data_IF_119719756103
#
_entry.id   IF_119719756103
#
_cell.length_a   1.000
_cell.length_b   1.000
_cell.length_c   1.000
_cell.angle_alpha   90.00
_cell.angle_beta   90.00
_cell.angle_gamma   90.00
#
_symmetry.space_group_name_H-M   'P 1'
#
loop_
_entity.id
_entity.type
_entity.pdbx_description
1 polymer ?
#
# COMPACT_ATOMS: atom_id res chain seq x y z
N UNK A 1 17.76 6.33 -15.51
CA UNK A 1 17.54 5.31 -14.67
C UNK A 1 16.64 4.22 -14.94
N UNK A 2 16.27 3.25 -14.68
CA UNK A 2 15.36 1.91 -14.90
C UNK A 2 14.29 2.08 -15.06
N UNK A 3 12.98 2.19 -14.55
CA UNK A 3 11.98 2.78 -13.92
C UNK A 3 11.41 1.26 -13.57
N UNK A 4 11.22 0.45 -12.30
CA UNK A 4 11.29 -0.89 -12.08
C UNK A 4 9.40 -0.53 -12.67
N UNK A 5 9.14 -2.04 -13.61
CA UNK A 5 7.61 -2.16 -13.41
C UNK A 5 6.98 -1.97 -12.27
N UNK A 6 5.83 -1.50 -13.06
CA UNK A 6 4.63 -1.53 -11.86
C UNK A 6 4.09 -2.83 -11.27
N UNK A 7 4.04 -2.90 -9.76
CA UNK A 7 3.71 -4.03 -9.17
C UNK A 7 2.02 -3.85 -8.84
N UNK A 8 1.06 -4.16 -9.25
CA UNK A 8 -0.28 -3.60 -9.17
C UNK A 8 -0.81 -5.12 -7.89
N UNK A 9 -1.06 -4.84 -6.80
CA UNK A 9 -1.48 -5.80 -6.03
C UNK A 9 -2.68 -5.88 -5.51
N UNK A 10 -3.81 -6.93 -5.52
CA UNK A 10 -5.17 -6.90 -5.11
C UNK A 10 -4.88 -6.72 -3.73
N UNK A 11 -6.12 -6.04 -3.09
CA UNK A 11 -6.23 -5.69 -1.65
C UNK A 11 -6.03 -6.70 -0.59
N UNK A 12 -6.60 -7.95 -1.51
CA UNK A 12 -6.72 -9.56 -0.63
C UNK A 12 -5.24 -9.70 -0.23
N UNK A 13 -4.48 -9.52 -1.63
CA UNK A 13 -3.00 -10.07 -1.28
C UNK A 13 -1.81 -9.59 -0.77
N UNK A 14 -2.55 -8.17 0.23
CA UNK A 14 -1.71 -7.31 0.77
C UNK A 14 -1.12 -7.92 2.06
N UNK A 15 -2.35 -8.99 2.51
CA UNK A 15 -1.46 -9.74 3.95
C UNK A 15 -0.31 -10.46 3.86
N UNK A 16 -0.14 -10.44 2.69
CA UNK A 16 1.23 -11.32 2.03
C UNK A 16 2.40 -10.59 2.38
N UNK A 17 3.61 -11.40 2.45
CA UNK A 17 5.13 -10.99 2.29
C UNK A 17 5.11 -10.58 0.87
N UNK A 18 5.63 -9.04 0.71
CA UNK A 18 6.56 -8.44 1.44
C UNK A 18 5.14 -6.92 1.73
N UNK A 19 4.13 -7.19 1.08
CA UNK A 19 3.17 -5.90 1.36
C UNK A 19 3.05 -5.92 2.63
N UNK A 20 2.76 -7.01 3.14
CA UNK A 20 1.74 -6.96 4.79
C UNK A 20 2.79 -5.73 5.42
N UNK A 21 4.18 -5.45 5.62
CA UNK A 21 5.13 -4.91 6.42
C UNK A 21 4.93 -3.28 5.81
N UNK A 22 4.48 -2.51 4.81
CA UNK A 22 3.90 -1.49 4.40
C UNK A 22 2.74 -1.31 4.81
N UNK A 23 1.32 -1.93 4.98
CA UNK A 23 0.06 -2.00 4.83
C UNK A 23 -0.15 -1.66 6.42
N UNK A 24 0.45 -2.30 6.92
CA UNK A 24 0.65 -1.88 8.88
C UNK A 24 1.91 -1.69 9.37
N UNK A 25 2.38 -0.46 8.64
CA UNK A 25 3.88 0.20 8.91
C UNK A 25 3.46 0.79 10.26
N UNK A 26 4.40 1.00 11.31
CA UNK A 26 5.80 -0.26 11.04
C UNK A 26 5.91 -1.23 11.33
N UNK A 27 4.88 -2.08 12.51
CA UNK A 27 4.78 -3.10 12.83
C UNK A 27 3.65 -3.69 12.45
N UNK A 28 4.06 -4.58 11.61
CA UNK A 28 2.96 -5.39 11.03
C UNK A 28 2.03 -6.76 11.78
N UNK A 29 1.49 -6.18 12.86
CA UNK A 29 0.39 -7.30 13.25
C UNK A 29 -0.70 -7.83 12.44
N UNK A 30 -1.02 -8.76 12.78
CA UNK A 30 -2.43 -9.42 12.05
C UNK A 30 -3.62 -8.62 12.25
N UNK A 31 -3.93 -8.47 13.34
CA UNK A 31 -4.83 -7.55 13.65
C UNK A 31 -5.21 -6.10 13.02
N UNK A 32 -3.95 -5.18 12.48
CA UNK A 32 -4.05 -4.14 11.89
C UNK A 32 -3.53 -4.12 10.88
N UNK A 33 -3.21 -5.81 10.50
CA UNK A 33 -3.24 -5.67 8.85
C UNK A 33 -4.88 -5.75 8.50
N UNK A 34 -5.73 -6.95 8.77
CA UNK A 34 -6.89 -7.43 8.85
C UNK A 34 -8.12 -5.97 8.86
N UNK A 35 -7.28 -5.28 9.87
CA UNK A 35 -8.14 -4.00 9.57
C UNK A 35 -7.74 -2.88 8.72
N UNK A 36 -6.56 -2.79 7.84
CA UNK A 36 -6.52 -2.38 7.14
C UNK A 36 -7.14 -2.38 6.11
N UNK A 37 -6.87 -3.82 5.73
CA UNK A 37 -7.49 -4.63 4.53
C UNK A 37 -9.00 -4.18 3.99
N UNK A 38 -9.71 -4.53 5.67
CA UNK A 38 -11.20 -3.96 5.53
C UNK A 38 -11.41 -2.28 5.46
N UNK A 39 -10.51 -1.72 5.99
CA UNK A 39 -10.74 -0.39 5.68
C UNK A 39 -10.04 -0.10 4.05
N UNK A 40 -9.34 -0.43 3.77
CA UNK A 40 -9.57 -0.07 1.86
C UNK A 40 -10.64 -1.11 0.55
N UNK A 41 -11.03 -2.17 1.34
CA UNK A 41 -11.95 -2.48 0.58
C UNK A 41 -13.52 -1.70 1.23
N UNK A 42 -13.90 -1.60 2.36
CA UNK A 42 -14.73 -0.36 2.75
C UNK A 42 -14.98 1.14 1.73
N UNK A 43 -13.98 1.46 1.86
CA UNK A 43 -13.50 2.81 0.76
C UNK A 43 -13.37 2.37 -0.55
N UNK A 44 -13.75 1.15 -1.12
CA UNK A 44 -13.80 0.72 -2.74
C UNK A 44 -12.35 1.10 -3.16
N UNK A 45 -11.17 0.82 -2.65
CA UNK A 45 -10.01 -0.04 -3.17
C UNK A 45 -10.23 -1.10 -3.57
N UNK A 46 -9.46 -1.53 -5.06
CA UNK A 46 -9.29 -3.12 -5.20
C UNK A 46 -7.93 -3.25 -5.35
N UNK A 47 -7.17 -2.14 -5.83
CA UNK A 47 -5.21 -2.78 -5.68
C UNK A 47 -4.92 -1.40 -4.93
N UNK A 48 -3.09 -1.80 -4.85
CA UNK A 48 -2.23 -0.64 -4.81
C UNK A 48 -1.01 -1.20 -5.52
N UNK A 49 -0.47 -0.41 -5.49
CA UNK A 49 0.43 0.01 -7.08
C UNK A 49 2.05 0.27 -5.93
N UNK A 50 2.78 -0.77 -5.93
CA UNK A 50 4.11 -0.34 -5.22
C UNK A 50 5.10 -0.03 -6.39
N UNK A 51 4.96 1.45 -6.56
CA UNK A 51 5.60 2.39 -7.57
C UNK A 51 5.43 3.81 -7.08
N UNK A 52 6.97 3.81 -7.35
CA UNK A 52 7.12 5.28 -6.72
C UNK A 52 8.91 5.41 -6.67
N UNK A 53 9.32 7.07 -6.37
CA UNK A 53 9.99 7.94 -6.00
C UNK A 53 11.03 7.26 -4.66
N UNK A 54 10.15 6.62 -3.95
CA UNK A 54 10.37 6.13 -2.65
C UNK A 54 10.53 4.67 -2.37
N UNK A 55 11.74 4.21 -2.17
CA UNK A 55 12.14 3.26 -1.84
C UNK A 55 12.00 2.36 -0.10
N UNK A 56 11.61 1.17 0.38
CA UNK A 56 11.30 0.79 1.78
C UNK A 56 11.53 -0.64 1.52
N UNK A 57 12.61 -1.11 1.50
CA UNK A 57 12.71 -2.21 1.16
C UNK A 57 13.15 -3.01 0.16
N UNK A 58 12.42 -3.14 -0.33
CA UNK A 58 12.09 -4.01 -1.70
C UNK A 58 11.13 -3.88 -2.34
N UNK A 59 10.30 -2.82 -1.65
CA UNK A 59 9.33 -2.06 -2.41
C UNK A 59 9.56 -0.88 -2.72
N UNK A 60 8.90 -0.26 -4.10
CA UNK A 60 8.74 0.90 -4.33
C UNK A 60 7.28 1.85 -3.97
N UNK A 61 7.07 3.19 -3.19
CA UNK A 61 6.02 4.25 -3.00
C UNK A 61 6.04 5.16 -3.35
N UNK A 62 4.67 5.76 -3.75
CA UNK A 62 4.91 7.62 -4.05
C UNK A 62 5.55 8.61 -3.11
N UNK A 63 5.16 8.33 -1.45
CA UNK A 63 6.07 8.70 -0.62
C UNK A 63 5.37 8.31 0.78
N UNK A 64 6.59 9.30 1.52
CA UNK A 64 6.61 8.61 3.02
C UNK A 64 5.66 10.28 3.63
N UNK A 65 5.08 10.28 4.24
CA UNK A 65 4.88 11.65 5.33
C UNK A 65 5.36 11.16 6.79
N UNK A 66 5.02 12.30 7.40
CA UNK A 66 5.40 12.31 8.98
C UNK A 66 4.51 10.74 9.45
N UNK A 67 3.16 11.21 9.22
CA UNK A 67 1.81 10.25 9.80
C UNK A 67 1.76 8.95 9.05
N UNK A 68 2.29 8.58 7.87
CA UNK A 68 2.04 7.75 7.20
C UNK A 68 2.86 7.61 5.89
N UNK A 69 2.24 6.49 5.04
CA UNK A 69 2.71 6.33 3.73
C UNK A 69 1.41 6.08 2.92
N UNK A 70 2.15 7.00 1.72
CA UNK A 70 1.51 7.59 0.26
C UNK A 70 1.76 6.45 -1.09
N UNK A 71 0.80 5.80 -1.38
CA UNK A 71 0.18 4.52 -2.59
C UNK A 71 -0.31 4.95 -3.85
N UNK A 72 0.19 4.77 -4.71
CA UNK A 72 -0.91 4.73 -5.65
C UNK A 72 -2.28 3.94 -5.39
N UNK A 73 -3.31 4.12 -5.90
CA UNK A 73 -4.16 2.85 -5.55
C UNK A 73 -5.42 2.56 -6.72
N UNK A 74 -6.35 1.96 -7.35
CA UNK A 74 -7.03 1.83 -7.96
C UNK A 74 -8.54 1.54 -7.41
N UNK A 75 -9.60 2.38 -7.48
CA UNK A 75 -11.00 2.38 -7.47
C UNK A 75 -11.72 2.75 -7.95
N UNK A 76 -12.87 1.86 -8.81
CA UNK A 76 -13.92 2.34 -10.01
C UNK A 76 -13.13 2.43 -11.18
N UNK A 77 -12.08 1.61 -11.06
CA UNK A 77 -11.34 2.02 -12.65
C UNK A 77 -10.56 3.18 -12.32
N UNK A 78 -10.35 4.05 -11.67
CA UNK A 78 -9.42 5.19 -11.19
C UNK A 78 -8.27 5.30 -10.20
N UNK A 79 -6.98 5.98 -10.96
CA UNK A 79 -6.40 5.91 -10.62
C UNK A 79 -5.96 7.14 -9.20
N UNK A 80 -6.10 6.41 -8.15
CA UNK A 80 -6.02 7.50 -6.93
C UNK A 80 -4.85 7.53 -5.98
N UNK A 81 -4.73 8.58 -5.24
CA UNK A 81 -3.60 8.50 -4.03
C UNK A 81 -4.33 7.80 -2.50
N UNK A 82 -3.39 6.72 -2.24
CA UNK A 82 -4.17 5.70 -0.97
C UNK A 82 -3.00 6.40 0.31
N UNK A 83 -3.26 6.90 1.95
CA UNK A 83 -2.33 7.28 2.35
C UNK A 83 -2.93 6.48 3.30
N UNK A 84 -1.85 5.42 3.70
CA UNK A 84 -1.91 4.57 4.97
C UNK A 84 -1.49 5.60 5.99
N UNK A 85 -2.11 5.57 7.37
CA UNK A 85 -1.67 5.73 8.24
C UNK A 85 -0.86 4.90 8.97
N UNK A 86 0.52 5.32 9.88
CA UNK A 86 0.71 4.41 10.39
C UNK A 86 0.09 4.27 11.87
N UNK A 87 -0.13 2.68 12.34
CA UNK A 87 -0.29 2.36 13.39
C UNK A 87 0.72 2.60 14.40
#
# INVERSE_FOLDING_TARGET
MAKADPVIVPVENLSKDPYRSLVAYPDPEDSSIESRIRQLTDLGISSLEFQGALRIGRLSILGKGVVGLVFTGYSGGDRVAVKIRRV
#
